data_IF_374473987137
#
_entry.id   IF_374473987137
#
_cell.length_a   1.000
_cell.length_b   1.000
_cell.length_c   1.000
_cell.angle_alpha   90.00
_cell.angle_beta   90.00
_cell.angle_gamma   90.00
#
_symmetry.space_group_name_H-M   'P 1'
#
loop_
_entity.id
_entity.type
_entity.pdbx_description
1 polymer ?
#
# COMPACT_ATOMS: atom_id res chain seq x y z
N UNK A 1 -4.95 19.45 26.46
CA UNK A 1 -4.13 18.41 26.02
C UNK A 1 -2.83 18.90 25.39
N UNK A 2 -3.25 19.92 24.56
CA UNK A 2 -1.76 20.25 23.37
C UNK A 2 -0.87 21.32 24.00
N UNK A 3 -0.78 21.73 25.64
CA UNK A 3 -0.21 23.01 25.81
C UNK A 3 1.24 22.38 26.58
N UNK A 4 1.48 20.76 26.18
CA UNK A 4 2.68 20.25 26.58
C UNK A 4 3.54 20.10 25.05
N UNK A 5 3.21 20.33 24.29
CA UNK A 5 4.34 19.78 22.68
C UNK A 5 5.21 21.52 22.82
N UNK A 6 5.85 22.23 23.71
CA UNK A 6 6.12 22.66 23.16
C UNK A 6 7.88 22.27 23.69
N UNK A 7 8.69 22.63 22.15
CA UNK A 7 9.84 22.43 21.51
C UNK A 7 10.10 20.93 21.09
N UNK A 8 9.53 20.35 20.14
CA UNK A 8 10.08 19.82 18.76
C UNK A 8 11.79 19.99 18.57
N UNK A 9 12.56 18.43 19.31
CA UNK A 9 14.03 19.11 18.82
C UNK A 9 14.17 18.13 17.38
N UNK A 10 14.26 18.96 16.36
CA UNK A 10 14.39 18.24 14.75
C UNK A 10 15.65 17.89 14.88
N UNK A 11 16.99 17.99 15.81
CA UNK A 11 18.21 17.45 15.86
C UNK A 11 18.70 15.99 15.30
N UNK A 12 17.68 15.56 16.45
CA UNK A 12 18.01 13.74 15.87
C UNK A 12 18.30 12.91 14.92
N UNK A 13 17.07 13.55 14.40
CA UNK A 13 16.99 12.46 12.95
C UNK A 13 17.99 12.80 11.66
N UNK A 14 19.20 13.58 12.05
CA UNK A 14 19.95 14.10 11.05
C UNK A 14 21.31 13.23 11.26
N UNK A 15 21.17 12.73 12.12
CA UNK A 15 22.68 11.32 12.12
C UNK A 15 22.56 10.47 10.88
N UNK A 16 21.30 9.89 11.06
CA UNK A 16 21.58 8.59 10.98
C UNK A 16 20.74 8.70 9.51
N UNK A 17 20.74 9.57 8.68
CA UNK A 17 19.64 9.65 6.85
C UNK A 17 20.99 10.05 6.69
N UNK A 18 22.31 10.88 7.04
CA UNK A 18 23.48 11.17 6.02
C UNK A 18 23.92 9.66 5.47
N UNK A 19 24.07 8.30 5.93
CA UNK A 19 24.89 7.43 5.94
C UNK A 19 24.11 6.62 4.81
N UNK A 20 23.13 6.20 4.73
CA UNK A 20 22.16 5.12 3.74
C UNK A 20 21.79 5.64 2.71
N UNK A 21 21.69 6.82 1.73
CA UNK A 21 21.48 7.47 0.69
C UNK A 21 21.35 7.87 -0.13
N UNK A 22 22.88 7.35 -0.41
CA UNK A 22 24.10 7.30 -1.62
C UNK A 22 23.60 6.56 -2.59
N UNK A 23 23.21 5.45 -2.08
CA UNK A 23 22.83 4.11 -2.84
C UNK A 23 21.91 4.17 -3.96
N UNK A 24 20.92 4.31 -3.70
CA UNK A 24 19.53 4.47 -4.52
C UNK A 24 19.30 5.57 -5.57
N UNK A 25 20.40 6.25 -5.80
CA UNK A 25 19.76 7.81 -6.79
C UNK A 25 20.76 7.45 -7.82
N UNK A 26 21.34 6.05 -8.27
CA UNK A 26 21.64 5.77 -9.84
C UNK A 26 21.00 5.38 -10.68
N UNK A 27 19.92 5.05 -10.39
CA UNK A 27 19.18 4.07 -11.12
C UNK A 27 17.67 4.63 -11.85
N UNK A 28 17.77 5.99 -12.24
CA UNK A 28 16.35 6.10 -13.22
C UNK A 28 16.69 6.20 -15.05
N UNK A 29 15.34 5.04 -14.91
CA UNK A 29 15.29 4.95 -16.60
C UNK A 29 14.13 4.66 -16.73
N UNK A 30 13.10 5.59 -17.18
CA UNK A 30 11.69 5.34 -17.99
C UNK A 30 10.51 4.49 -17.61
N UNK A 31 9.66 5.40 -17.45
CA UNK A 31 8.03 5.22 -17.65
C UNK A 31 7.68 5.11 -19.03
N UNK A 32 6.73 4.63 -19.38
CA UNK A 32 6.07 4.42 -20.37
C UNK A 32 4.33 3.92 -19.86
N UNK A 33 3.23 4.67 -20.04
CA UNK A 33 2.07 4.22 -19.38
C UNK A 33 0.86 3.01 -20.31
N UNK A 34 0.63 2.68 -19.59
CA UNK A 34 -0.82 1.62 -20.05
C UNK A 34 -1.69 0.96 -18.97
N UNK A 35 -2.68 1.50 -19.09
CA UNK A 35 -4.18 1.47 -18.51
C UNK A 35 -5.10 0.41 -19.14
N UNK A 36 -5.41 -0.73 -18.09
CA UNK A 36 -6.89 -1.20 -19.25
C UNK A 36 -8.20 -0.71 -19.11
N UNK A 37 -9.21 -0.31 -19.87
CA UNK A 37 -10.41 -0.25 -19.34
C UNK A 37 -11.10 -1.72 -19.52
N UNK A 38 -12.37 -1.34 -18.45
CA UNK A 38 -13.40 -2.77 -18.66
C UNK A 38 -14.50 -2.25 -19.42
N UNK A 39 -14.93 -3.43 -20.24
CA UNK A 39 -16.16 -3.35 -21.07
C UNK A 39 -17.68 -3.44 -20.27
N UNK A 40 -18.38 -2.81 -20.13
CA UNK A 40 -20.35 -2.58 -19.94
C UNK A 40 -20.64 -2.88 -21.20
N UNK A 41 -21.39 -3.42 -21.18
CA UNK A 41 -22.45 -4.22 -22.26
C UNK A 41 -23.88 -3.63 -21.86
N UNK A 42 -24.32 -3.36 -23.35
CA UNK A 42 -25.89 -2.76 -22.84
C UNK A 42 -26.80 -4.04 -23.33
N UNK A 43 -28.00 -3.51 -22.70
CA UNK A 43 -29.49 -3.78 -22.26
C UNK A 43 -29.54 -3.68 -23.91
N UNK A 44 -31.11 -4.55 -24.60
CA UNK A 44 -31.15 -5.24 -26.02
C UNK A 44 -32.68 -5.47 -25.80
N UNK A 45 -33.84 -4.84 -25.98
CA UNK A 45 -35.32 -5.24 -25.87
C UNK A 45 -35.70 -5.97 -27.58
N UNK A 46 -35.93 -6.71 -27.29
CA UNK A 46 -36.76 -7.32 -28.61
C UNK A 46 -38.04 -8.08 -28.15
N UNK A 47 -39.04 -7.73 -28.74
CA UNK A 47 -40.91 -7.54 -28.93
C UNK A 47 -40.65 -9.50 -29.67
N UNK A 48 -41.99 -9.74 -29.20
CA UNK A 48 -42.74 -11.19 -29.35
C UNK A 48 -42.68 -11.50 -30.41
N UNK A 49 -43.01 -13.15 -30.07
CA UNK A 49 -44.18 -14.08 -31.30
C UNK A 49 -44.67 -14.99 -30.98
N UNK A 50 -45.67 -15.28 -30.80
CA UNK A 50 -46.70 -15.71 -30.32
C UNK A 50 -46.63 -17.29 -30.86
N UNK A 51 -46.33 -18.32 -30.40
CA UNK A 51 -46.74 -19.89 -31.17
C UNK A 51 -46.75 -20.73 -29.78
N UNK A 52 -48.30 -21.33 -30.16
CA UNK A 52 -48.76 -22.59 -29.44
C UNK A 52 -48.28 -23.66 -28.97
N UNK A 53 -48.05 -24.49 -27.96
CA UNK A 53 -48.63 -25.71 -28.16
C UNK A 53 -47.11 -26.89 -28.02
N UNK A 54 -46.65 -27.01 -26.96
CA UNK A 54 -45.60 -28.12 -26.27
C UNK A 54 -45.00 -27.58 -24.42
N UNK A 55 -46.43 -28.69 -23.87
CA UNK A 55 -45.86 -28.71 -22.17
C UNK A 55 -44.75 -29.84 -22.27
N UNK A 56 -43.86 -29.24 -22.10
CA UNK A 56 -42.48 -30.44 -21.80
C UNK A 56 -42.78 -30.17 -20.39
N UNK A 57 -43.41 -31.15 -19.29
CA UNK A 57 -42.80 -31.18 -18.16
C UNK A 57 -41.25 -31.17 -17.72
N UNK A 58 -41.02 -30.23 -17.61
CA UNK A 58 -40.04 -29.80 -16.37
C UNK A 58 -40.58 -30.45 -15.23
N UNK A 59 -39.78 -31.42 -15.02
CA UNK A 59 -40.22 -31.41 -13.12
C UNK A 59 -39.72 -31.08 -12.25
N UNK A 60 -40.70 -29.92 -12.05
CA UNK A 60 -40.82 -28.34 -11.26
C UNK A 60 -39.76 -28.82 -9.94
N UNK A 61 -38.68 -28.54 -9.68
CA UNK A 61 -38.02 -27.96 -8.84
C UNK A 61 -38.58 -28.23 -7.44
N UNK A 62 -39.06 -29.05 -6.74
CA UNK A 62 -40.47 -28.50 -5.28
C UNK A 62 -39.33 -28.19 -4.00
N UNK A 63 -40.18 -27.26 -4.11
CA UNK A 63 -39.92 -26.31 -2.99
C UNK A 63 -41.18 -26.49 -1.49
N UNK A 64 -42.03 -27.37 -1.84
CA UNK A 64 -42.54 -27.57 -1.19
C UNK A 64 -42.99 -27.25 0.07
N UNK A 65 -41.68 -28.26 0.83
CA UNK A 65 -40.81 -28.58 1.98
C UNK A 65 -41.19 -27.60 3.07
N UNK A 66 -40.64 -26.23 1.98
CA UNK A 66 -40.72 -24.85 2.96
C UNK A 66 -42.02 -23.60 2.93
N UNK A 67 -43.04 -24.72 2.25
CA UNK A 67 -44.10 -23.29 1.71
C UNK A 67 -44.99 -22.88 3.51
N UNK A 68 -45.03 -23.76 4.55
CA UNK A 68 -45.53 -23.94 5.68
C UNK A 68 -44.35 -23.08 6.60
N UNK A 69 -44.21 -21.77 7.19
CA UNK A 69 -42.82 -21.60 8.07
C UNK A 69 -43.84 -20.67 8.82
N UNK A 70 -43.40 -21.11 10.34
CA UNK A 70 -44.35 -19.87 11.16
C UNK A 70 -42.69 -19.72 12.05
N UNK A 71 -42.58 -17.97 11.68
CA UNK A 71 -42.18 -16.93 12.46
C UNK A 71 -42.73 -16.24 13.29
N UNK A 72 -42.88 -16.46 14.80
CA UNK A 72 -43.55 -16.00 16.03
C UNK A 72 -42.92 -14.38 15.68
N UNK A 73 -41.86 -13.44 15.31
CA UNK A 73 -41.40 -12.28 15.18
C UNK A 73 -41.41 -11.92 13.33
N UNK A 74 -42.78 -12.51 12.79
CA UNK A 74 -42.44 -11.72 11.46
C UNK A 74 -43.53 -10.27 11.42
N UNK A 75 -41.86 -9.53 10.88
CA UNK A 75 -43.02 -8.17 10.84
C UNK A 75 -43.82 -7.30 9.69
N UNK A 76 -44.39 -8.58 8.72
CA UNK A 76 -44.90 -8.41 7.49
C UNK A 76 -46.29 -9.08 7.86
N UNK A 77 -46.24 -9.47 9.04
CA UNK A 77 -48.36 -9.91 9.45
C UNK A 77 -48.01 -9.17 10.47
N UNK A 78 -48.44 -7.73 10.65
CA UNK A 78 -48.93 -7.10 11.30
C UNK A 78 -50.32 -6.22 11.10
N UNK A 79 -50.74 -5.95 12.00
CA UNK A 79 -52.11 -4.53 11.85
C UNK A 79 -51.90 -3.75 12.61
N UNK A 80 -52.33 -2.51 11.75
CA UNK A 80 -52.20 -1.75 12.43
C UNK A 80 -52.96 -0.96 13.40
N UNK A 81 -54.24 -1.80 14.09
CA UNK A 81 -54.04 -1.63 15.75
C UNK A 81 -53.61 -2.60 16.63
N UNK A 82 -52.67 -3.47 16.37
CA UNK A 82 -51.95 -4.22 17.40
C UNK A 82 -50.89 -3.91 17.15
N UNK A 83 -50.52 -4.10 18.85
CA UNK A 83 -49.43 -3.71 19.41
C UNK A 83 -48.42 -4.88 19.00
N UNK A 84 -47.55 -4.39 17.88
CA UNK A 84 -46.44 -5.65 17.52
C UNK A 84 -45.36 -6.57 18.52
N UNK A 85 -44.92 -5.74 18.88
CA UNK A 85 -43.55 -6.49 20.25
C UNK A 85 -44.59 -7.00 21.25
N UNK A 86 -45.97 -7.05 21.91
CA UNK A 86 -46.77 -7.69 22.38
C UNK A 86 -47.38 -9.13 21.99
N UNK A 87 -47.54 -8.92 20.53
CA UNK A 87 -48.20 -9.81 19.39
C UNK A 87 -46.62 -10.92 19.14
N UNK A 88 -45.47 -10.36 18.95
CA UNK A 88 -44.76 -11.20 18.77
C UNK A 88 -44.58 -12.13 19.85
N UNK A 89 -44.46 -11.66 21.18
CA UNK A 89 -44.39 -12.31 22.13
C UNK A 89 -45.47 -13.64 22.36
N UNK A 90 -46.96 -13.39 22.21
CA UNK A 90 -47.68 -13.89 22.40
C UNK A 90 -48.08 -15.27 21.47
N UNK A 91 -47.25 -14.61 20.21
CA UNK A 91 -46.68 -15.96 19.19
C UNK A 91 -46.28 -16.81 19.62
N UNK A 92 -44.96 -16.26 20.15
CA UNK A 92 -43.77 -17.12 20.88
C UNK A 92 -44.56 -18.14 21.63
N UNK A 93 -45.04 -17.37 22.78
CA UNK A 93 -45.93 -18.28 23.95
C UNK A 93 -46.51 -19.14 23.23
N UNK A 94 -47.56 -18.83 22.72
CA UNK A 94 -48.06 -19.83 22.04
C UNK A 94 -47.80 -21.02 21.32
N UNK A 95 -47.06 -20.61 20.71
CA UNK A 95 -45.52 -21.75 20.03
C UNK A 95 -45.35 -22.85 20.97
N UNK A 96 -44.35 -22.51 21.88
CA UNK A 96 -44.06 -23.19 23.12
C UNK A 96 -45.15 -23.99 24.04
N UNK A 97 -46.28 -23.37 23.90
CA UNK A 97 -47.48 -24.20 24.75
C UNK A 97 -48.11 -25.24 23.71
N UNK A 98 -48.02 -25.14 22.61
CA UNK A 98 -48.49 -26.03 21.26
C UNK A 98 -47.48 -27.26 21.46
N UNK A 99 -45.80 -27.05 21.35
CA UNK A 99 -44.91 -27.80 21.22
C UNK A 99 -44.79 -28.49 22.92
N UNK A 100 -45.32 -27.69 23.71
CA UNK A 100 -45.22 -28.34 25.48
C UNK A 100 -46.34 -29.65 25.17
N UNK A 101 -47.88 -29.22 24.72
CA UNK A 101 -48.76 -29.87 24.62
C UNK A 101 -48.56 -31.29 23.64
N UNK A 102 -48.02 -31.04 23.18
CA UNK A 102 -47.77 -32.05 21.27
C UNK A 102 -46.37 -33.14 22.55
N UNK A 103 -45.35 -32.71 23.18
CA UNK A 103 -44.58 -33.43 23.45
C UNK A 103 -45.07 -34.36 25.05
N UNK A 104 -46.22 -33.88 25.77
CA UNK A 104 -46.82 -34.73 26.71
C UNK A 104 -47.87 -35.38 26.36
N UNK A 105 -48.61 -35.28 24.94
CA UNK A 105 -49.66 -36.43 24.49
C UNK A 105 -48.61 -37.48 23.81
N UNK A 106 -47.29 -37.23 23.19
CA UNK A 106 -46.33 -38.31 22.93
C UNK A 106 -46.12 -39.19 24.21
N UNK A 107 -45.42 -38.45 24.71
CA UNK A 107 -45.39 -39.32 26.34
C UNK A 107 -46.30 -39.76 26.44
N UNK A 108 -47.41 -39.80 26.82
CA UNK A 108 -48.59 -40.66 27.35
C UNK A 108 -49.36 -41.52 26.25
N UNK A 109 -48.61 -41.14 24.75
CA UNK A 109 -48.41 -42.28 23.70
C UNK A 109 -47.60 -43.51 24.42
N UNK A 110 -46.46 -43.22 24.16
CA UNK A 110 -45.31 -44.27 24.74
C UNK A 110 -45.42 -44.83 25.79
N UNK A 111 -46.15 -44.07 26.82
CA UNK A 111 -46.44 -45.17 28.11
C UNK A 111 -47.50 -45.85 27.68
N UNK A 112 -48.93 -45.35 26.70
CA UNK A 112 -49.70 -46.31 26.59
C UNK A 112 -49.21 -47.26 25.27
N UNK A 113 -47.92 -47.28 24.57
CA UNK A 113 -47.39 -48.59 23.50
C UNK A 113 -46.47 -49.11 24.39
N UNK A 114 -45.91 -48.77 25.51
CA UNK A 114 -45.04 -49.47 26.47
C UNK A 114 -45.59 -50.13 27.35
N UNK A 115 -47.20 -49.93 28.10
CA UNK A 115 -47.84 -50.59 28.72
C UNK A 115 -48.57 -51.86 27.80
N UNK A 116 -48.88 -51.71 27.11
CA UNK A 116 -50.03 -52.87 25.95
C UNK A 116 -49.17 -53.96 25.21
N UNK A 117 -48.12 -53.13 24.82
CA UNK A 117 -46.70 -54.44 24.69
C UNK A 117 -46.56 -54.89 25.34
N UNK A 118 -46.21 -55.10 26.59
CA UNK A 118 -45.89 -55.75 28.53
C UNK A 118 -46.85 -56.48 28.49
N UNK A 119 -48.03 -56.36 28.53
CA UNK A 119 -49.46 -57.11 28.46
C UNK A 119 -49.49 -58.03 27.31
N UNK A 120 -49.13 -57.66 26.09
CA UNK A 120 -49.62 -58.63 25.12
C UNK A 120 -48.12 -60.06 24.97
N UNK A 121 -47.07 -58.90 25.49
CA UNK A 121 -46.27 -60.15 25.90
C UNK A 121 -46.25 -61.41 27.33
N UNK A 122 -46.63 -60.96 28.14
CA UNK A 122 -46.97 -61.64 29.09
C UNK A 122 -48.53 -62.32 28.86
N UNK A 123 -49.01 -61.98 28.11
CA UNK A 123 -50.51 -62.84 27.98
C UNK A 123 -50.16 -64.07 26.86
N UNK A 124 -49.08 -63.70 25.86
CA UNK A 124 -48.88 -64.57 25.05
C UNK A 124 -47.77 -65.47 25.47
N UNK A 125 -47.26 -65.43 26.76
CA UNK A 125 -45.98 -65.93 27.31
C UNK A 125 -47.25 -67.16 27.92
N UNK A 126 -48.13 -66.16 28.86
CA UNK A 126 -49.20 -67.41 29.27
C UNK A 126 -50.08 -68.01 28.39
N UNK A 127 -50.25 -67.71 27.57
CA UNK A 127 -51.16 -69.38 26.43
C UNK A 127 -49.87 -69.58 26.25
N UNK A 128 -48.49 -69.52 25.99
CA UNK A 128 -47.91 -70.60 25.41
C UNK A 128 -47.08 -71.84 26.78
N UNK A 129 -47.89 -71.60 27.83
CA UNK A 129 -47.49 -73.04 28.87
C UNK A 129 -48.63 -73.59 28.92
N UNK A 130 -48.10 -74.63 29.00
CA UNK A 130 -48.37 -76.20 28.72
C UNK A 130 -49.74 -76.84 30.04
N UNK A 131 -49.97 -75.79 31.02
CA UNK A 131 -50.61 -76.06 32.13
C UNK A 131 -51.76 -75.77 32.48
N UNK A 132 -52.47 -75.01 31.21
CA UNK A 132 -54.18 -74.09 31.52
C UNK A 132 -55.11 -74.85 31.18
N UNK A 133 -56.16 -74.58 31.95
CA UNK A 133 -57.33 -75.34 31.73
C UNK A 133 -58.13 -74.82 30.19
N UNK A 134 -59.38 -75.75 29.81
CA UNK A 134 -59.54 -74.98 28.60
C UNK A 134 -60.84 -73.39 28.93
N UNK A 135 -60.94 -73.42 29.66
CA UNK A 135 -61.98 -72.15 30.26
C UNK A 135 -60.83 -70.76 30.94
N UNK A 136 -59.78 -71.37 31.29
CA UNK A 136 -58.49 -70.22 31.47
C UNK A 136 -58.06 -69.68 30.07
N UNK A 137 -58.11 -70.47 29.02
CA UNK A 137 -57.52 -70.24 28.19
C UNK A 137 -58.50 -69.36 27.15
N UNK A 138 -59.80 -69.43 27.40
CA UNK A 138 -60.75 -68.62 26.58
C UNK A 138 -61.01 -67.18 27.21
N UNK A 139 -60.23 -67.11 28.49
CA UNK A 139 -60.57 -65.81 29.28
C UNK A 139 -59.26 -65.10 28.31
N UNK A 140 -58.09 -65.81 28.92
CA UNK A 140 -57.05 -65.26 28.14
C UNK A 140 -57.21 -64.75 26.54
N UNK A 141 -57.46 -65.58 26.32
CA UNK A 141 -58.23 -65.54 24.49
C UNK A 141 -58.44 -64.02 24.28
N UNK A 142 -60.20 -64.21 25.31
CA UNK A 142 -60.73 -62.67 25.19
C UNK A 142 -59.72 -61.68 25.66
N UNK A 143 -59.19 -61.80 26.93
CA UNK A 143 -58.03 -60.17 27.33
C UNK A 143 -57.13 -60.43 25.83
N UNK A 144 -56.57 -61.10 25.20
CA UNK A 144 -55.39 -60.91 24.00
C UNK A 144 -56.33 -59.73 23.49
N UNK A 145 -57.51 -60.38 22.37
CA UNK A 145 -58.12 -59.53 21.85
C UNK A 145 -58.77 -58.43 21.93
N UNK A 146 -59.13 -58.01 23.64
CA UNK A 146 -59.16 -56.58 23.82
C UNK A 146 -58.20 -56.11 23.95
N UNK A 147 -56.67 -56.51 24.51
CA UNK A 147 -55.76 -55.84 24.00
C UNK A 147 -54.71 -55.86 23.16
N UNK A 148 -55.45 -56.59 22.10
CA UNK A 148 -55.34 -56.25 20.51
C UNK A 148 -56.24 -54.96 19.86
N UNK A 149 -57.28 -55.04 19.98
CA UNK A 149 -57.73 -53.87 20.03
C UNK A 149 -57.28 -52.72 20.77
N UNK A 150 -56.67 -52.12 21.99
CA UNK A 150 -56.27 -51.12 22.36
C UNK A 150 -54.76 -50.94 21.46
N UNK A 151 -54.41 -52.42 21.08
CA UNK A 151 -53.18 -51.81 20.27
C UNK A 151 -53.69 -51.06 18.87
N UNK A 152 -54.47 -51.45 18.40
CA UNK A 152 -55.10 -50.99 17.19
C UNK A 152 -55.48 -49.49 17.53
N UNK A 153 -56.15 -49.11 18.62
CA UNK A 153 -56.34 -48.10 18.79
C UNK A 153 -54.96 -46.70 19.42
N UNK A 154 -54.05 -47.61 20.15
CA UNK A 154 -52.98 -46.61 20.21
C UNK A 154 -52.03 -46.92 18.73
N UNK A 155 -51.90 -47.41 17.91
CA UNK A 155 -51.56 -47.20 16.49
C UNK A 155 -52.43 -46.10 15.64
N UNK A 156 -53.49 -46.40 15.77
CA UNK A 156 -54.63 -45.10 15.72
C UNK A 156 -53.99 -43.55 15.20
N UNK A 157 -53.84 -43.63 16.93
CA UNK A 157 -53.13 -42.63 17.50
C UNK A 157 -52.10 -42.13 17.08
N UNK A 158 -51.01 -43.19 17.46
CA UNK A 158 -49.47 -42.85 16.45
C UNK A 158 -49.71 -42.32 14.95
N UNK A 159 -50.52 -42.74 14.21
CA UNK A 159 -50.60 -42.47 13.18
C UNK A 159 -51.46 -40.78 13.03
N UNK A 160 -51.94 -40.53 13.56
CA UNK A 160 -52.49 -39.35 13.78
C UNK A 160 -51.61 -38.40 13.87
N UNK A 161 -51.07 -39.03 14.97
CA UNK A 161 -49.98 -37.84 15.93
C UNK A 161 -48.65 -37.58 14.64
N UNK A 162 -48.15 -38.22 14.02
CA UNK A 162 -46.82 -38.88 12.63
C UNK A 162 -47.94 -38.00 11.21
N UNK A 163 -49.13 -37.93 11.19
CA UNK A 163 -49.59 -36.72 10.52
C UNK A 163 -49.92 -35.32 10.76
N UNK A 164 -49.95 -35.27 12.01
CA UNK A 164 -49.53 -33.92 12.82
C UNK A 164 -48.18 -33.09 12.50
N UNK A 165 -47.11 -34.64 12.61
CA UNK A 165 -46.12 -33.29 12.81
C UNK A 165 -45.58 -33.49 10.96
N UNK A 166 -46.11 -34.26 10.49
CA UNK A 166 -45.95 -33.73 8.93
C UNK A 166 -46.22 -32.78 8.30
N UNK A 167 -47.60 -31.84 8.96
CA UNK A 167 -48.20 -30.61 8.50
C UNK A 167 -48.22 -29.73 9.79
N UNK A 168 -47.06 -29.93 9.97
CA UNK A 168 -46.38 -29.00 11.46
C UNK A 168 -45.91 -27.82 10.92
N UNK A 169 -46.10 -26.59 10.97
CA UNK A 169 -45.44 -25.47 10.26
C UNK A 169 -43.91 -25.67 10.73
N UNK A 170 -42.93 -25.12 9.97
CA UNK A 170 -41.43 -25.48 10.11
C UNK A 170 -41.32 -23.71 11.27
N UNK A 171 -40.36 -23.98 12.26
CA UNK A 171 -40.03 -23.12 12.94
C UNK A 171 -38.78 -23.13 13.57
N UNK A 172 -37.82 -22.27 14.08
CA UNK A 172 -36.88 -21.92 14.56
C UNK A 172 -36.14 -23.33 15.15
N UNK A 173 -36.54 -24.24 15.87
CA UNK A 173 -36.32 -25.44 16.70
C UNK A 173 -36.76 -26.69 15.83
N UNK A 174 -37.60 -26.77 14.71
CA UNK A 174 -37.79 -27.54 13.74
C UNK A 174 -36.50 -28.11 12.40
N UNK A 175 -36.31 -26.49 11.89
CA UNK A 175 -35.63 -26.46 10.88
C UNK A 175 -34.38 -26.63 10.49
N UNK A 176 -33.67 -26.81 12.08
CA UNK A 176 -32.28 -26.86 12.70
C UNK A 176 -31.90 -26.77 13.88
N UNK A 177 -30.59 -27.24 14.07
CA UNK A 177 -29.85 -27.01 15.28
C UNK A 177 -28.77 -26.51 15.10
N UNK A 178 -28.18 -26.04 16.49
CA UNK A 178 -27.01 -25.17 16.62
C UNK A 178 -26.11 -26.61 16.18
N UNK A 179 -24.75 -26.75 15.36
CA UNK A 179 -24.01 -27.20 14.91
C UNK A 179 -22.60 -27.09 14.96
N UNK A 180 -22.17 -25.27 15.22
CA UNK A 180 -20.81 -25.19 15.59
C UNK A 180 -21.60 -23.67 16.37
N UNK A 181 -20.85 -23.34 17.22
CA UNK A 181 -20.84 -21.93 17.77
C UNK A 181 -19.12 -21.65 18.35
N UNK A 182 -19.04 -20.69 17.64
CA UNK A 182 -17.14 -19.66 17.85
C UNK A 182 -17.69 -18.66 17.81
N UNK A 183 -17.00 -17.57 18.85
CA UNK A 183 -16.54 -16.22 19.22
C UNK A 183 -15.59 -16.31 19.08
N UNK A 184 -14.77 -15.17 18.65
CA UNK A 184 -13.53 -14.82 18.23
C UNK A 184 -13.17 -13.28 18.80
N UNK A 185 -13.02 -13.16 20.39
CA UNK A 185 -12.81 -11.61 20.26
C UNK A 185 -11.10 -11.35 20.16
N UNK A 186 -10.73 -10.25 19.31
CA UNK A 186 -9.53 -9.59 19.25
C UNK A 186 -9.08 -8.50 20.36
N UNK A 187 -8.67 -9.61 21.18
CA UNK A 187 -8.00 -8.76 22.79
C UNK A 187 -7.14 -7.78 21.95
N UNK A 188 -7.22 -6.49 22.49
CA UNK A 188 -6.04 -5.64 22.07
C UNK A 188 -4.63 -5.78 23.17
N UNK A 189 -4.03 -6.57 22.41
CA UNK A 189 -2.09 -6.88 23.29
C UNK A 189 -1.82 -5.77 23.19
N UNK A 190 -1.15 -5.72 24.40
CA UNK A 190 -0.04 -4.41 24.78
C UNK A 190 0.93 -4.47 23.64
N UNK A 191 1.02 -3.56 22.99
CA UNK A 191 2.00 -3.75 21.79
C UNK A 191 3.28 -3.71 22.47
N UNK A 192 4.23 -5.26 22.53
CA UNK A 192 5.09 -5.57 22.98
C UNK A 192 6.21 -4.12 22.63
N UNK A 193 7.31 -4.18 23.65
CA UNK A 193 7.85 -3.30 23.41
C UNK A 193 8.76 -3.61 22.17
N UNK A 194 8.66 -2.21 21.05
CA UNK A 194 9.05 -2.92 19.61
C UNK A 194 10.57 -3.49 20.46
N UNK A 195 10.82 -4.65 20.26
CA UNK A 195 12.78 -5.08 19.86
C UNK A 195 12.96 -4.08 18.60
N UNK A 196 14.03 -3.66 19.61
CA UNK A 196 14.49 -2.28 18.23
C UNK A 196 14.84 -2.92 17.33
N UNK A 197 14.41 -2.99 15.91
CA UNK A 197 14.71 -3.49 14.84
C UNK A 197 16.31 -3.34 14.56
N UNK A 198 17.28 -4.20 13.55
CA UNK A 198 18.46 -4.01 13.73
C UNK A 198 18.60 -2.62 12.37
N UNK A 199 19.48 -1.46 12.93
CA UNK A 199 19.92 -0.67 11.66
C UNK A 199 19.77 -0.78 10.58
N UNK A 200 19.92 -1.88 9.77
CA UNK A 200 19.96 -2.41 8.62
C UNK A 200 18.39 -3.12 8.59
N UNK A 201 17.93 -3.87 9.02
CA UNK A 201 16.93 -4.22 8.82
C UNK A 201 15.58 -3.31 8.33
N UNK A 202 15.60 -2.11 9.46
CA UNK A 202 14.71 -0.69 9.49
C UNK A 202 15.19 0.13 7.97
N UNK A 203 16.50 -0.24 7.68
CA UNK A 203 17.05 0.69 6.14
C UNK A 203 16.21 -0.38 5.31
N UNK A 204 16.50 -1.20 5.06
CA UNK A 204 16.14 -2.38 3.88
C UNK A 204 14.14 -2.05 4.11
N UNK A 205 13.17 -2.31 5.14
CA UNK A 205 12.33 -1.63 5.30
C UNK A 205 11.65 -0.73 4.72
N UNK A 206 12.25 0.25 5.16
CA UNK A 206 12.42 2.12 4.48
C UNK A 206 12.31 1.92 3.21
N UNK A 207 13.50 1.22 2.60
CA UNK A 207 13.53 1.18 1.09
C UNK A 207 12.69 0.07 0.36
N UNK A 208 12.42 -1.06 0.36
CA UNK A 208 11.41 -1.50 0.28
C UNK A 208 10.05 -0.85 0.59
N UNK A 209 9.86 -0.12 1.97
CA UNK A 209 8.42 0.84 1.68
C UNK A 209 8.32 1.45 0.64
N UNK A 210 9.56 2.45 0.17
CA UNK A 210 9.31 3.47 -0.65
C UNK A 210 9.06 2.80 -1.99
N UNK A 211 10.46 1.70 -2.19
CA UNK A 211 9.83 1.40 -3.46
C UNK A 211 8.47 0.80 -4.39
N UNK A 212 7.60 0.08 -3.01
CA UNK A 212 6.31 -0.36 -3.26
C UNK A 212 5.62 0.73 -3.00
N UNK A 213 5.58 2.38 -2.77
CA UNK A 213 4.67 3.06 -2.33
C UNK A 213 5.22 4.42 -3.13
N UNK A 214 5.67 4.69 -3.94
CA UNK A 214 6.65 5.61 -5.02
C UNK A 214 5.23 6.32 -5.34
N UNK A 215 4.93 5.93 -6.15
CA UNK A 215 3.34 6.84 -6.74
C UNK A 215 2.60 6.76 -5.89
N UNK A 216 1.95 6.63 -4.85
CA UNK A 216 1.39 6.98 -3.54
C UNK A 216 2.09 8.15 -3.14
N UNK A 217 2.94 7.92 -2.78
CA UNK A 217 3.83 9.74 -1.73
C UNK A 217 3.94 10.43 -2.68
N UNK A 218 4.42 10.32 -4.09
CA UNK A 218 4.24 11.55 -4.63
C UNK A 218 3.20 11.77 -5.24
N UNK A 219 2.23 11.46 -5.20
CA UNK A 219 0.61 11.45 -5.33
C UNK A 219 0.28 12.52 -3.83
N UNK A 220 0.61 12.02 -2.76
CA UNK A 220 0.59 12.63 -1.91
C UNK A 220 1.23 14.08 -1.15
N UNK A 221 2.31 13.98 -1.95
CA UNK A 221 2.98 14.91 -2.05
C UNK A 221 2.87 16.40 -2.24
N UNK A 222 1.84 16.08 -3.44
CA UNK A 222 1.07 16.89 -5.16
C UNK A 222 -0.11 17.49 -4.28
N UNK A 223 -0.74 16.94 -2.83
CA UNK A 223 -2.28 17.33 -2.67
C UNK A 223 -1.98 18.55 -2.15
N UNK A 224 -3.16 19.31 -2.33
CA UNK A 224 -3.58 20.37 -1.37
C UNK A 224 -4.83 20.46 -0.79
N UNK A 225 -4.46 20.80 0.77
CA UNK A 225 -5.84 21.48 1.00
C UNK A 225 -6.09 20.46 1.92
N UNK A 226 -6.72 20.24 3.51
CA UNK A 226 -6.98 19.39 4.07
C UNK A 226 -8.03 18.19 4.28
N UNK A 227 -8.84 18.42 3.97
CA UNK A 227 -10.16 17.57 3.32
C UNK A 227 -9.07 16.58 2.15
N UNK A 228 -8.83 16.59 1.37
CA UNK A 228 -8.40 15.79 0.17
C UNK A 228 -7.16 14.82 0.88
N UNK A 229 -6.27 15.51 1.79
CA UNK A 229 -5.14 15.15 2.52
C UNK A 229 -6.09 13.85 3.35
N UNK A 230 -6.93 14.32 3.47
CA UNK A 230 -7.78 13.66 4.92
C UNK A 230 -8.81 12.12 4.03
N UNK A 231 -8.80 12.40 2.93
CA UNK A 231 -9.88 11.15 1.84
C UNK A 231 -8.73 10.22 1.38
N UNK A 232 -7.34 10.84 1.35
CA UNK A 232 -6.23 10.32 0.51
C UNK A 232 -5.57 9.25 1.34
N UNK A 233 -5.68 9.45 2.68
CA UNK A 233 -5.17 8.47 3.78
C UNK A 233 -6.12 7.68 4.46
N UNK A 234 -7.02 8.58 4.52
CA UNK A 234 -8.49 7.62 4.92
C UNK A 234 -8.78 6.12 3.87
N UNK A 235 -8.23 6.14 2.62
CA UNK A 235 -7.78 5.44 1.16
C UNK A 235 -6.83 4.37 1.60
N UNK A 236 -5.96 5.28 2.33
CA UNK A 236 -4.49 4.87 2.09
C UNK A 236 -3.77 4.85 3.26
N UNK A 237 -4.27 4.21 4.30
CA UNK A 237 -3.99 4.12 6.34
C UNK A 237 -2.35 3.83 6.28
N UNK A 238 -1.64 2.48 5.74
CA UNK A 238 -0.29 2.75 5.73
C UNK A 238 0.70 3.83 5.40
N UNK A 239 0.44 4.44 4.73
CA UNK A 239 1.49 6.06 4.31
C UNK A 239 1.47 6.46 5.77
N UNK A 240 0.96 6.18 6.63
CA UNK A 240 0.77 7.29 7.82
C UNK A 240 1.76 6.76 8.93
N UNK A 241 3.15 6.84 8.29
CA UNK A 241 4.46 6.04 9.31
C UNK A 241 5.25 7.10 9.13
N UNK A 242 6.54 6.66 9.56
CA UNK A 242 8.07 7.17 9.88
C UNK A 242 8.57 7.36 8.49
N UNK A 243 8.51 6.44 8.04
CA UNK A 243 9.44 6.33 5.95
C UNK A 243 8.75 7.39 5.44
N UNK A 244 7.24 6.69 5.35
CA UNK A 244 6.88 8.42 4.62
C UNK A 244 7.26 9.63 5.03
N UNK A 245 7.18 10.13 6.06
CA UNK A 245 7.77 11.40 6.72
C UNK A 245 9.19 11.43 6.01
N UNK A 246 9.87 10.37 6.03
CA UNK A 246 11.38 10.54 5.46
C UNK A 246 11.73 11.03 4.24
N UNK A 247 10.82 9.38 3.30
CA UNK A 247 10.78 9.76 2.11
C UNK A 247 10.19 11.62 1.68
N UNK A 248 9.28 11.71 1.81
CA UNK A 248 8.62 13.61 1.81
C UNK A 248 10.05 14.49 1.77
N UNK A 249 10.52 14.06 3.10
CA UNK A 249 11.32 14.84 3.29
C UNK A 249 12.69 14.94 2.56
N UNK A 250 13.36 13.81 2.05
CA UNK A 250 14.33 14.02 1.31
C UNK A 250 13.78 14.26 -0.01
N UNK A 251 12.61 14.09 -0.78
CA UNK A 251 12.13 14.53 -1.75
C UNK A 251 11.58 16.07 -2.05
N UNK A 252 11.02 16.43 -1.06
CA UNK A 252 11.30 18.00 -0.68
C UNK A 252 13.04 18.37 -0.97
N UNK A 253 14.00 17.78 -0.26
CA UNK A 253 15.50 18.15 -0.39
C UNK A 253 16.04 18.21 -1.81
N UNK A 254 15.11 17.28 -2.74
CA UNK A 254 15.76 17.14 -4.03
C UNK A 254 15.05 18.17 -4.89
N UNK A 255 13.80 18.40 -4.31
CA UNK A 255 13.06 19.33 -5.43
C UNK A 255 13.35 20.79 -4.78
N UNK A 256 14.10 21.32 -4.18
CA UNK A 256 14.81 22.22 -3.64
C UNK A 256 16.21 22.42 -4.16
N UNK A 257 17.05 21.49 -4.17
CA UNK A 257 18.29 21.45 -5.25
C UNK A 257 18.33 21.92 -6.72
N UNK A 258 16.96 21.20 -7.13
CA UNK A 258 16.30 21.31 -8.79
C UNK A 258 15.79 22.66 -8.84
N UNK A 259 15.54 23.58 -7.82
CA UNK A 259 14.79 25.02 -8.15
C UNK A 259 13.78 24.89 -8.44
N UNK A 260 13.20 23.82 -7.84
CA UNK A 260 11.39 23.32 -8.56
C UNK A 260 10.67 24.10 -6.92
N UNK A 261 10.42 25.40 -6.51
CA UNK A 261 9.94 25.78 -5.48
C UNK A 261 8.75 25.77 -5.23
N UNK A 262 7.65 25.59 -6.13
CA UNK A 262 6.52 25.83 -5.58
C UNK A 262 6.02 24.32 -5.28
N UNK A 263 6.59 22.84 -5.83
CA UNK A 263 6.19 22.02 -5.84
C UNK A 263 6.98 21.35 -4.51
N UNK A 264 8.14 22.05 -4.21
CA UNK A 264 8.57 22.06 -2.67
C UNK A 264 7.89 22.47 -1.64
N UNK A 265 7.20 23.59 -2.18
CA UNK A 265 6.15 24.39 -1.12
C UNK A 265 5.36 23.24 -0.28
N UNK A 266 4.84 22.83 -1.37
CA UNK A 266 3.55 21.83 -1.16
C UNK A 266 3.41 20.91 -0.62
N UNK A 267 5.10 19.83 -1.13
CA UNK A 267 5.58 18.42 -0.80
C UNK A 267 5.69 18.89 0.95
N UNK A 268 6.18 20.17 1.59
CA UNK A 268 6.79 20.84 2.30
C UNK A 268 6.11 20.84 3.30
N UNK A 269 4.60 21.38 3.14
CA UNK A 269 3.41 21.21 4.18
C UNK A 269 2.56 19.71 4.16
N UNK A 270 2.56 19.14 3.33
CA UNK A 270 2.06 17.69 3.33
C UNK A 270 3.28 16.83 4.44
N UNK A 271 4.56 17.26 4.00
CA UNK A 271 5.52 16.02 5.12
C UNK A 271 5.52 16.85 6.74
N UNK A 272 5.09 18.37 6.94
CA UNK A 272 4.73 18.82 8.10
C UNK A 272 3.61 18.57 8.79
N UNK A 273 2.29 18.28 8.06
CA UNK A 273 1.11 17.32 8.50
C UNK A 273 1.00 15.89 8.66
N UNK A 274 2.01 15.05 8.10
CA UNK A 274 2.20 13.67 8.35
C UNK A 274 3.02 13.87 9.40
N UNK A 275 4.48 14.70 9.96
CA UNK A 275 4.88 14.85 11.31
C UNK A 275 4.03 15.00 12.11
N UNK A 276 2.44 16.09 12.25
CA UNK A 276 1.49 16.35 13.24
C UNK A 276 0.93 15.28 13.53
N UNK A 277 0.88 14.17 12.48
CA UNK A 277 -0.27 13.09 12.46
C UNK A 277 0.55 12.24 13.37
N UNK A 278 2.03 11.95 13.08
CA UNK A 278 2.62 10.80 13.57
C UNK A 278 2.82 11.54 15.61
N UNK A 279 3.14 12.48 15.46
CA UNK A 279 3.66 13.27 16.77
C UNK A 279 2.44 12.98 17.74
N UNK A 280 0.60 13.58 17.51
CA UNK A 280 0.10 12.99 17.75
C UNK A 280 -0.61 11.70 18.09
N UNK A 281 -0.11 10.70 17.01
CA UNK A 281 -0.54 9.25 17.29
C UNK A 281 0.87 9.00 18.59
N UNK A 282 2.27 9.71 18.71
CA UNK A 282 3.04 8.90 19.87
C UNK A 282 2.25 9.49 21.52
N UNK A 283 1.92 10.69 20.90
CA UNK A 283 1.57 11.19 22.60
C UNK A 283 -0.08 10.71 22.95
N UNK A 284 -0.58 10.20 22.16
CA UNK A 284 -1.90 9.09 22.36
C UNK A 284 -1.44 7.69 22.71
N UNK A 285 -0.17 7.38 22.12
CA UNK A 285 0.25 6.08 22.17
C UNK A 285 -0.69 5.05 21.28
N UNK A 286 -0.70 5.57 19.92
CA UNK A 286 -1.42 5.12 18.97
C UNK A 286 -0.77 4.97 17.77
N UNK A 287 -1.44 4.01 16.79
CA UNK A 287 -0.63 4.14 15.68
C UNK A 287 -1.00 4.80 14.66
N UNK A 288 -0.51 5.94 14.54
CA UNK A 288 -1.04 6.99 13.14
C UNK A 288 -1.37 6.16 11.75
N UNK A 289 -1.85 4.92 11.69
CA UNK A 289 -2.22 4.47 10.35
C UNK A 289 -4.16 4.01 10.95
N UNK A 290 -3.97 4.34 12.30
CA UNK A 290 -5.51 4.28 12.86
C UNK A 290 -6.46 5.44 11.69
N UNK A 291 -7.86 4.76 11.28
CA UNK A 291 -8.10 5.46 10.49
C UNK A 291 -9.17 6.72 11.28
N UNK A 292 -9.63 6.06 12.50
CA UNK A 292 -10.33 6.59 13.69
C UNK A 292 -9.04 8.37 14.19
N UNK A 293 -8.17 7.65 14.46
CA UNK A 293 -6.93 8.75 14.84
C UNK A 293 -6.75 9.52 13.77
N UNK A 294 -6.80 9.50 12.22
CA UNK A 294 -6.81 10.58 11.09
C UNK A 294 -7.68 11.74 11.20
N UNK A 295 -9.17 10.87 10.59
CA UNK A 295 -10.65 11.56 10.64
C UNK A 295 -10.75 12.30 11.87
N UNK A 296 -10.11 11.90 13.34
CA UNK A 296 -10.36 12.80 14.15
C UNK A 296 -8.91 14.30 14.82
N UNK A 297 -7.98 13.62 13.52
CA UNK A 297 -6.77 14.51 13.52
C UNK A 297 -7.43 15.82 12.78
N UNK A 298 -7.59 15.64 11.46
CA UNK A 298 -8.38 16.24 10.75
C UNK A 298 -9.59 17.28 11.16
N UNK A 299 -10.64 16.54 11.58
CA UNK A 299 -11.81 17.32 12.24
C UNK A 299 -11.43 18.53 13.55
N UNK A 300 -9.92 18.21 14.32
CA UNK A 300 -9.41 18.72 15.06
C UNK A 300 -8.87 20.07 14.56
N UNK A 301 -8.44 19.57 13.78
CA UNK A 301 -7.33 20.59 12.79
C UNK A 301 -8.03 21.71 12.08
N UNK A 302 -9.14 21.44 11.16
CA UNK A 302 -9.74 22.08 10.71
C UNK A 302 -10.98 23.15 11.92
N UNK A 303 -11.02 22.53 13.25
CA UNK A 303 -12.04 23.39 13.92
C UNK A 303 -10.45 23.72 14.79
N UNK A 304 -9.29 23.96 14.34
CA UNK A 304 -8.23 24.92 15.46
C UNK A 304 -8.63 26.24 15.72
N UNK A 305 -7.87 27.32 16.40
CA UNK A 305 -7.94 28.25 16.77
C UNK A 305 -7.08 28.54 15.82
N UNK A 306 -7.53 30.07 15.40
CA UNK A 306 -6.19 30.77 14.19
C UNK A 306 -5.00 31.01 14.68
N UNK A 307 -4.93 30.74 16.22
CA UNK A 307 -3.58 31.04 16.34
C UNK A 307 -2.57 29.68 16.78
N UNK A 308 -3.73 28.60 16.62
CA UNK A 308 -2.38 27.18 16.17
C UNK A 308 -2.28 27.46 14.49
N UNK A 309 -3.57 27.18 13.90
CA UNK A 309 -2.82 27.46 12.32
C UNK A 309 -2.00 28.33 11.73
N UNK A 310 -1.55 29.58 12.56
CA UNK A 310 -0.31 30.18 12.93
C UNK A 310 0.95 30.05 13.07
N UNK A 311 1.08 29.09 13.90
CA UNK A 311 1.98 28.02 14.74
C UNK A 311 2.38 26.91 13.04
N UNK A 312 1.10 26.42 13.03
CA UNK A 312 1.68 25.45 11.66
C UNK A 312 2.37 26.25 10.81
N UNK A 313 1.58 27.09 10.10
CA UNK A 313 2.06 27.64 9.03
C UNK A 313 4.32 28.56 9.13
N UNK A 314 3.92 28.78 10.45
CA UNK A 314 5.64 29.40 10.70
C UNK A 314 6.57 28.05 10.65
N UNK A 315 6.19 27.18 11.30
CA UNK A 315 6.40 25.54 11.20
C UNK A 315 6.92 24.83 9.94
N UNK A 316 5.78 25.21 8.56
CA UNK A 316 6.03 25.07 7.45
C UNK A 316 6.91 25.77 6.68
N UNK A 317 6.72 27.06 7.01
CA UNK A 317 8.19 28.03 6.75
C UNK A 317 9.36 27.88 7.05
N UNK A 318 9.52 27.51 8.27
CA UNK A 318 10.72 27.27 9.06
C UNK A 318 11.04 25.77 8.27
N UNK A 319 10.50 25.01 8.01
CA UNK A 319 10.95 23.85 7.23
C UNK A 319 11.64 24.13 6.00
N UNK A 320 10.86 24.82 4.91
CA UNK A 320 11.23 25.58 3.92
C UNK A 320 12.53 25.82 3.75
N UNK A 321 12.14 26.90 4.79
CA UNK A 321 14.05 27.70 4.82
C UNK A 321 14.98 26.60 5.08
N UNK A 322 14.84 25.57 6.04
CA UNK A 322 16.01 24.53 6.13
C UNK A 322 16.21 23.98 4.94
N UNK A 323 15.20 23.36 4.08
CA UNK A 323 15.57 22.79 2.82
C UNK A 323 15.76 24.14 2.18
N UNK A 324 15.78 25.15 1.92
CA UNK A 324 16.41 25.90 1.42
C UNK A 324 18.04 26.20 1.50
N UNK A 325 18.69 26.26 2.84
CA UNK A 325 19.86 26.61 3.17
C UNK A 325 20.43 25.27 2.80
N UNK A 326 20.20 23.66 3.41
CA UNK A 326 20.71 22.27 2.88
C UNK A 326 21.26 22.56 1.31
N UNK A 327 19.97 23.08 0.57
CA UNK A 327 19.70 22.49 -0.84
C UNK A 327 21.44 23.60 -1.47
N UNK A 328 21.16 24.93 -1.10
CA UNK A 328 22.39 25.70 -0.99
C UNK A 328 23.63 25.22 -1.11
N UNK A 329 23.83 24.40 0.31
CA UNK A 329 24.89 23.71 0.84
C UNK A 329 25.77 22.69 -0.04
N UNK A 330 24.66 22.04 -0.01
CA UNK A 330 24.57 20.60 -1.20
C UNK A 330 24.94 21.37 -2.47
N UNK A 331 24.52 21.93 -2.87
CA UNK A 331 24.70 22.73 -4.09
C UNK A 331 26.55 23.19 -4.40
N UNK A 332 26.82 24.10 -3.50
CA UNK A 332 28.20 24.54 -3.13
C UNK A 332 29.09 23.98 -3.09
N UNK A 333 29.32 22.52 -2.02
CA UNK A 333 29.49 21.48 -1.94
C UNK A 333 29.59 20.74 -3.13
N UNK A 334 28.80 20.30 -3.96
CA UNK A 334 28.72 19.99 -5.28
C UNK A 334 29.62 20.05 -6.60
N UNK A 335 29.64 21.84 -6.35
CA UNK A 335 30.28 22.59 -6.81
C UNK A 335 31.90 22.91 -6.31
N UNK A 336 32.37 22.78 -5.48
CA UNK A 336 33.51 23.04 -5.03
C UNK A 336 34.38 21.28 -5.12
N UNK A 337 33.58 19.99 -5.31
CA UNK A 337 34.18 19.34 -5.31
C UNK A 337 34.26 19.06 -6.89
N UNK A 338 33.60 19.76 -7.87
CA UNK A 338 34.13 19.89 -8.66
C UNK A 338 35.35 20.37 -9.53
N UNK A 339 35.59 21.46 -9.05
CA UNK A 339 36.38 22.75 -8.80
C UNK A 339 37.83 21.97 -8.25
N UNK A 340 37.57 21.06 -7.37
CA UNK A 340 38.96 20.65 -6.62
C UNK A 340 39.01 19.36 -7.68
N UNK A 341 38.60 18.54 -8.37
CA UNK A 341 38.72 17.57 -9.47
C UNK A 341 39.20 18.01 -10.65
N UNK A 342 38.79 19.51 -11.04
CA UNK A 342 39.13 20.10 -12.12
C UNK A 342 40.70 20.82 -11.65
N UNK A 343 40.74 21.17 -11.09
CA UNK A 343 42.01 21.81 -10.20
C UNK A 343 42.30 20.58 -10.44
N UNK A 344 42.75 19.04 -9.58
CA UNK A 344 43.00 17.99 -9.71
C UNK A 344 44.29 17.71 -10.91
N UNK A 345 42.98 18.00 -11.94
CA UNK A 345 43.18 17.13 -13.15
C UNK A 345 43.84 18.45 -13.73
N UNK A 346 43.96 19.65 -13.89
CA UNK A 346 44.84 21.09 -13.90
C UNK A 346 46.10 20.67 -13.44
N UNK A 347 46.42 20.33 -12.51
CA UNK A 347 47.81 20.07 -11.67
C UNK A 347 48.62 18.62 -12.19
N UNK A 348 48.38 17.50 -12.17
CA UNK A 348 47.99 16.33 -12.93
C UNK A 348 49.05 16.49 -14.33
N UNK A 349 48.28 17.11 -15.24
CA UNK A 349 48.56 17.82 -16.47
C UNK A 349 49.99 18.43 -16.38
N UNK A 350 50.43 19.14 -15.50
CA UNK A 350 51.72 20.27 -15.35
C UNK A 350 52.74 19.60 -15.49
N UNK A 351 53.99 19.85 -16.32
CA UNK A 351 55.34 19.27 -15.75
C UNK A 351 55.93 18.67 -14.56
N UNK A 352 55.50 19.66 -13.64
CA UNK A 352 56.39 19.92 -12.27
C UNK A 352 54.90 19.83 -11.31
N UNK A 353 53.78 19.51 -11.10
CA UNK A 353 52.58 19.34 -10.52
C UNK A 353 52.10 20.61 -9.42
N UNK A 354 52.29 21.67 -10.28
CA UNK A 354 51.68 23.24 -9.70
C UNK A 354 50.23 23.47 -10.81
N UNK A 355 49.81 24.10 -9.65
CA UNK A 355 48.71 24.56 -10.62
C UNK A 355 48.85 25.97 -11.95
N UNK A 356 48.79 26.19 -13.02
CA UNK A 356 48.94 26.76 -13.70
C UNK A 356 48.32 27.86 -13.27
N UNK A 357 47.00 27.91 -12.85
CA UNK A 357 46.19 29.24 -12.61
C UNK A 357 46.67 29.83 -10.99
N UNK A 358 47.13 28.99 -9.97
CA UNK A 358 47.76 29.15 -8.79
C UNK A 358 48.75 29.87 -9.07
N UNK A 359 49.43 29.41 -9.87
CA UNK A 359 51.05 30.09 -10.30
C UNK A 359 50.68 31.36 -10.54
N UNK A 360 49.87 31.36 -11.54
CA UNK A 360 50.01 32.87 -12.09
C UNK A 360 49.22 33.85 -11.30
N UNK A 361 48.32 33.53 -10.34
CA UNK A 361 47.57 34.51 -9.58
C UNK A 361 48.13 34.95 -7.99
N UNK A 362 49.59 33.77 -8.05
CA UNK A 362 50.70 34.22 -7.22
C UNK A 362 51.66 34.98 -7.85
N UNK A 363 51.99 35.23 -9.09
CA UNK A 363 52.81 36.01 -9.65
C UNK A 363 52.77 37.40 -9.48
N UNK A 364 54.49 38.14 -9.19
CA UNK A 364 54.29 39.79 -8.89
C UNK A 364 52.99 40.26 -10.13
N UNK A 365 52.51 41.62 -9.92
CA UNK A 365 52.05 42.00 -11.41
C UNK A 365 52.59 42.24 -12.31
N UNK A 366 53.83 42.95 -12.15
CA UNK A 366 54.91 43.31 -13.41
C UNK A 366 54.81 41.45 -13.94
N UNK A 367 55.47 40.59 -13.90
CA UNK A 367 55.39 39.48 -14.35
C UNK A 367 54.05 39.21 -14.67
N UNK A 368 52.93 39.11 -14.01
CA UNK A 368 51.39 38.92 -14.77
C UNK A 368 50.77 39.57 -15.90
N UNK A 369 51.32 41.14 -16.10
CA UNK A 369 51.29 41.63 -17.40
C UNK A 369 52.04 41.72 -18.50
N UNK A 370 53.59 40.55 -18.06
CA UNK A 370 53.76 40.30 -19.25
C UNK A 370 53.49 38.80 -19.89
N UNK A 371 53.17 38.03 -19.10
CA UNK A 371 52.42 36.86 -19.23
C UNK A 371 50.71 37.22 -20.06
N UNK A 372 50.39 38.01 -19.50
CA UNK A 372 48.70 38.53 -20.28
C UNK A 372 49.27 39.48 -21.59
N UNK A 373 50.71 40.09 -21.73
CA UNK A 373 50.86 40.77 -22.76
C UNK A 373 51.62 39.39 -23.79
N UNK A 374 52.19 38.62 -23.54
CA UNK A 374 52.67 37.61 -24.00
C UNK A 374 54.09 38.07 -24.82
N UNK A 375 54.73 39.03 -24.29
CA UNK A 375 55.63 39.71 -24.94
C UNK A 375 57.19 39.38 -23.85
N UNK A 376 57.71 38.71 -24.78
CA UNK A 376 59.03 38.00 -23.99
C UNK A 376 60.21 39.00 -24.25
N UNK A 377 60.08 39.88 -24.76
CA UNK A 377 61.41 41.15 -24.71
C UNK A 377 60.77 42.22 -23.14
N UNK A 378 59.66 42.48 -22.98
CA UNK A 378 59.47 42.92 -21.42
C UNK A 378 59.93 41.57 -20.02
N UNK A 379 59.41 40.40 -20.55
CA UNK A 379 59.91 39.61 -19.36
C UNK A 379 61.68 39.48 -19.26
N UNK A 380 62.33 39.29 -20.54
CA UNK A 380 63.22 39.93 -20.33
C UNK A 380 64.04 41.34 -19.55
N UNK A 381 63.51 42.53 -19.94
CA UNK A 381 63.50 43.21 -19.22
C UNK A 381 63.08 43.38 -18.12
N UNK A 382 62.06 42.84 -17.17
CA UNK A 382 62.04 42.72 -16.16
C UNK A 382 62.76 41.84 -15.30
N UNK A 383 63.59 40.63 -15.97
CA UNK A 383 64.27 40.02 -15.64
C UNK A 383 65.93 40.52 -15.29
N UNK A 384 66.29 41.77 -15.56
CA UNK A 384 67.40 42.87 -15.52
C UNK A 384 66.80 44.22 -14.49
N UNK A 385 65.69 43.87 -14.09
CA UNK A 385 65.18 45.24 -13.04
C UNK A 385 65.09 44.59 -11.76
N UNK A 386 64.33 43.35 -11.72
CA UNK A 386 63.92 42.71 -10.65
C UNK A 386 65.32 41.87 -9.81
N UNK A 387 65.06 41.62 -8.57
CA UNK A 387 66.18 40.36 -7.81
C UNK A 387 66.14 39.23 -8.45
N UNK A 388 67.56 39.06 -8.83
CA UNK A 388 67.74 38.04 -9.67
C UNK A 388 67.42 36.38 -9.11
N UNK A 389 67.51 36.49 -7.55
CA UNK A 389 66.53 35.61 -6.81
C UNK A 389 65.36 35.05 -7.10
N UNK A 390 64.83 36.53 -6.46
CA UNK A 390 62.98 36.61 -6.52
C UNK A 390 62.96 36.20 -8.03
N UNK A 391 63.31 36.80 -9.33
CA UNK A 391 62.77 36.47 -10.60
C UNK A 391 63.11 34.92 -10.77
N UNK A 392 64.13 33.95 -10.38
CA UNK A 392 64.15 32.84 -10.20
C UNK A 392 63.30 31.86 -9.47
N UNK A 393 62.49 32.43 -8.68
CA UNK A 393 62.20 31.56 -7.75
C UNK A 393 60.47 31.59 -8.43
N UNK A 394 60.12 32.95 -8.73
CA UNK A 394 59.05 32.77 -9.82
C UNK A 394 58.75 31.77 -11.01
N UNK A 395 60.03 32.18 -12.00
CA UNK A 395 60.44 31.80 -13.19
C UNK A 395 60.68 30.30 -13.18
N UNK A 396 60.83 29.79 -12.25
CA UNK A 396 60.94 27.93 -12.29
C UNK A 396 59.59 27.72 -11.96
N UNK A 397 58.81 28.33 -10.92
CA UNK A 397 57.51 28.10 -10.71
C UNK A 397 56.41 27.93 -12.16
N UNK A 398 56.99 29.47 -12.77
CA UNK A 398 56.10 29.36 -14.18
C UNK A 398 56.23 27.93 -15.62
N UNK A 399 57.70 27.49 -14.93
CA UNK A 399 58.05 25.89 -15.66
C UNK A 399 57.53 25.31 -15.32
N UNK A 400 57.64 24.86 -13.94
CA UNK A 400 56.83 23.73 -13.59
C UNK A 400 55.40 23.75 -13.63
N UNK A 401 54.85 24.73 -13.62
CA UNK A 401 53.53 24.40 -13.71
C UNK A 401 52.71 24.80 -15.59
N UNK A 402 54.04 24.79 -16.03
CA UNK A 402 53.52 24.66 -17.65
C UNK A 402 53.05 26.09 -17.92
N UNK A 403 53.36 26.98 -17.30
CA UNK A 403 52.64 28.20 -17.88
C UNK A 403 54.03 29.52 -18.88
N UNK A 404 55.15 28.45 -18.93
CA UNK A 404 56.05 29.07 -19.78
C UNK A 404 56.90 27.73 -20.04
N UNK A 405 57.40 26.84 -21.82
CA UNK A 405 57.92 25.95 -21.87
C UNK A 405 58.83 26.35 -22.35
N UNK A 406 60.01 26.18 -21.89
CA UNK A 406 61.80 26.50 -22.27
C UNK A 406 61.85 26.19 -24.03
N UNK A 407 62.38 27.08 -24.62
CA UNK A 407 63.00 26.60 -26.06
C UNK A 407 64.06 25.11 -25.87
N UNK A 408 63.98 24.16 -26.06
CA UNK A 408 64.69 22.90 -26.28
C UNK A 408 65.31 23.52 -27.43
N UNK A 409 66.80 23.07 -27.18
CA UNK A 409 68.13 23.30 -28.26
C UNK A 409 67.82 21.84 -28.48
N UNK A 410 68.30 21.83 -30.23
CA UNK A 410 68.23 20.11 -30.79
C UNK A 410 69.31 19.34 -30.48
N UNK A 411 69.01 18.62 -29.93
CA UNK A 411 69.50 16.61 -30.48
C UNK A 411 69.38 16.16 -28.47
N UNK A 412 67.86 15.34 -29.14
CA UNK A 412 67.57 13.83 -28.87
C UNK A 412 66.43 13.45 -29.67
N UNK A 413 66.29 12.83 -30.72
CA UNK A 413 65.48 12.19 -31.18
C UNK A 413 65.66 10.59 -30.19
N UNK A 414 64.34 10.18 -29.71
CA UNK A 414 63.16 9.92 -30.01
C UNK A 414 62.91 9.01 -29.69
N UNK A 415 60.99 9.13 -29.14
CA UNK A 415 60.30 7.85 -28.88
C UNK A 415 58.92 8.29 -29.17
N UNK A 416 58.30 8.90 -30.21
CA UNK A 416 57.41 8.36 -31.11
C UNK A 416 56.56 7.23 -30.49
N UNK A 417 55.62 7.25 -29.80
CA UNK A 417 54.70 5.68 -30.24
C UNK A 417 53.42 6.79 -30.62
N UNK A 418 53.35 7.46 -31.40
CA UNK A 418 52.19 7.40 -31.84
C UNK A 418 51.75 5.96 -32.58
N UNK A 419 50.65 5.59 -31.74
CA UNK A 419 49.67 4.46 -32.40
C UNK A 419 48.68 5.41 -33.75
N UNK A 420 49.12 4.60 -34.95
CA UNK A 420 48.21 5.18 -35.90
C UNK A 420 46.46 5.87 -35.97
N UNK A 421 46.52 6.97 -36.34
CA UNK A 421 44.90 6.77 -37.39
C UNK A 421 45.83 7.18 -38.55
N UNK A 422 46.15 6.07 -39.95
CA UNK A 422 45.81 6.26 -41.58
C UNK A 422 45.25 5.03 -41.75
N UNK A 423 44.55 5.17 -42.80
CA UNK A 423 43.94 4.42 -43.67
C UNK A 423 44.83 2.49 -43.51
N UNK A 424 43.76 1.65 -44.69
CA UNK A 424 44.44 0.58 -45.30
C UNK A 424 43.69 0.76 -46.65
N UNK A 425 44.24 0.75 -47.46
CA UNK A 425 43.80 0.81 -49.14
C UNK A 425 44.03 -0.80 -49.20
N UNK A 426 42.88 -1.04 -50.29
CA UNK A 426 43.06 -2.35 -51.25
C UNK A 426 42.60 -1.67 -52.34
N UNK A 427 43.78 -1.96 -53.46
CA UNK A 427 43.73 -2.32 -54.74
C UNK A 427 42.46 -2.22 -55.92
N UNK A 428 43.16 -1.33 -56.96
CA UNK A 428 43.03 -1.96 -58.08
C UNK A 428 40.89 -1.99 -59.10
N UNK A 429 40.88 -0.82 -60.08
CA UNK A 429 40.73 -1.31 -61.45
C UNK A 429 39.82 -0.14 -61.84
N UNK A 430 40.50 0.69 -62.95
CA UNK A 430 39.74 1.27 -64.61
C UNK A 430 38.53 2.19 -64.40
N UNK A 431 38.92 3.32 -64.89
CA UNK A 431 38.21 3.99 -65.90
C UNK A 431 37.57 5.23 -65.95
N UNK A 432 38.02 6.02 -66.67
CA UNK A 432 37.25 7.33 -67.60
C UNK A 432 36.51 8.26 -67.09
N UNK A 433 36.28 9.62 -67.89
CA UNK A 433 35.64 10.61 -68.18
C UNK A 433 34.84 11.00 -67.15
N UNK A 434 34.92 12.41 -67.33
CA UNK A 434 34.28 13.45 -67.68
C UNK A 434 32.62 14.05 -67.33
N UNK A 435 32.87 15.26 -67.19
CA UNK A 435 31.25 16.32 -67.53
C UNK A 435 30.66 16.39 -66.13
N UNK A 436 30.36 17.55 -65.65
CA UNK A 436 29.58 18.62 -65.46
C UNK A 436 28.39 18.77 -65.13
N UNK A 437 28.21 19.81 -64.48
CA UNK A 437 26.43 20.41 -64.16
C UNK A 437 25.57 19.47 -63.87
N UNK A 438 24.21 20.71 -62.88
CA UNK A 438 23.11 21.23 -62.88
C UNK A 438 22.45 20.26 -61.87
N UNK A 439 21.88 20.76 -60.81
CA UNK A 439 20.17 20.76 -60.80
C UNK A 439 19.17 19.68 -60.73
N UNK A 440 19.12 19.91 -59.22
CA UNK A 440 17.46 19.23 -59.46
C UNK A 440 16.43 18.22 -58.89
N UNK A 441 15.88 18.29 -57.98
CA UNK A 441 14.59 18.11 -57.09
C UNK A 441 14.13 16.18 -57.25
N UNK A 442 13.12 16.40 -56.50
CA UNK A 442 12.29 15.46 -56.17
C UNK A 442 12.63 13.70 -55.77
N UNK A 443 11.92 12.52 -55.44
CA UNK A 443 10.93 12.43 -54.41
C UNK A 443 10.67 11.60 -53.70
N UNK A 444 9.90 11.04 -53.17
CA UNK A 444 9.01 10.11 -52.15
C UNK A 444 9.36 8.34 -53.02
N UNK A 445 9.70 7.39 -52.31
CA UNK A 445 8.98 6.18 -52.01
C UNK A 445 9.88 5.28 -50.69
N UNK A 446 9.09 4.52 -50.10
CA UNK A 446 8.17 3.20 -49.06
C UNK A 446 9.04 2.53 -49.71
N UNK A 447 9.59 1.60 -48.43
CA UNK A 447 8.82 0.11 -48.53
C UNK A 447 9.06 0.15 -47.05
#
# INVERSE_FOLDING_TARGET
MFKAAGRITVIKLESDIAQGVCEVAARGERYCSRLPRVPCDKTSTRKGTVSTGAELAVMPIDYSKWKEIEVSDDEDDTHPNIDTPSLFRWRHQARLERMAEKKLKQEQLEKEKSNTTSKLKDLQDRLAASTIGNAEKEQIQKELDDVKEQEAKWRAKEKELEDQERLEPWNVDTIGHESFSTTRINKIQEPKSAARLSEEEDTKKMADFCEKNEGLLQTYGRIHGLKATEDFLTEHPHLACEYAANYLTIECLNLAIDRKEDEMCVMAEQCVIMQYLLELAKSLKSVASNVNLQRNFFKKFGAADPTYVKSFHEEVEAFQDRLRKRATEKREAATAEYEAEEKARRIAASPGGLDPQEVFDTLPEEMQKCFESQDVGKLKSLAQKMDEEVFMYHFRRCIDSGLWVPERSSDDEGSVTTQNDTEGDDGDADGEAETTETESVKTCETD
#
